data_IF_210319072313
#
_entry.id   IF_210319072313
#
_cell.length_a   1.000
_cell.length_b   1.000
_cell.length_c   1.000
_cell.angle_alpha   90.00
_cell.angle_beta   90.00
_cell.angle_gamma   90.00
#
_symmetry.space_group_name_H-M   'P 1'
#
loop_
_entity.id
_entity.type
_entity.pdbx_description
1 polymer ?
#
# COMPACT_ATOMS: atom_id res chain seq x y z
N UNK A 1 -28.33 12.08 15.51
CA UNK A 1 -26.74 12.27 14.97
C UNK A 1 -26.55 11.75 13.57
N UNK A 2 -26.81 10.75 13.44
CA UNK A 2 -26.16 9.81 12.04
C UNK A 2 -27.06 10.46 10.87
N UNK A 3 -28.45 11.17 11.04
CA UNK A 3 -29.37 11.35 9.95
C UNK A 3 -28.73 12.33 9.76
N UNK A 4 -28.40 13.76 10.56
CA UNK A 4 -28.03 15.15 10.09
C UNK A 4 -26.46 15.00 9.40
N UNK A 5 -25.89 13.95 9.76
CA UNK A 5 -24.41 13.73 9.18
C UNK A 5 -24.75 13.30 7.41
N UNK A 6 -25.89 12.69 7.65
CA UNK A 6 -26.07 11.76 6.16
C UNK A 6 -26.39 13.01 5.35
N UNK A 7 -27.36 13.91 5.55
CA UNK A 7 -28.16 14.72 4.99
C UNK A 7 -26.52 15.87 4.75
N UNK A 8 -25.90 16.41 5.50
CA UNK A 8 -25.04 17.29 5.23
C UNK A 8 -23.91 17.18 4.05
N UNK A 9 -23.94 15.13 4.23
CA UNK A 9 -23.19 14.80 2.97
C UNK A 9 -23.79 14.31 1.23
N UNK A 10 -24.86 14.29 1.58
CA UNK A 10 -26.12 14.60 0.16
C UNK A 10 -25.97 15.81 0.16
N UNK A 11 -26.11 16.99 0.49
CA UNK A 11 -25.74 18.25 0.58
C UNK A 11 -24.68 19.05 -0.12
N UNK A 12 -23.45 17.94 0.03
CA UNK A 12 -22.03 18.40 -0.39
C UNK A 12 -21.79 17.74 -1.72
N UNK A 13 -22.36 16.59 -2.15
CA UNK A 13 -21.85 15.47 -3.28
C UNK A 13 -23.46 15.14 -3.90
N UNK A 14 -23.56 15.18 -5.13
CA UNK A 14 -24.39 15.04 -6.44
C UNK A 14 -24.86 13.76 -5.74
N UNK A 15 -23.83 12.60 -6.13
CA UNK A 15 -24.27 11.14 -5.68
C UNK A 15 -23.23 10.59 -4.62
N UNK A 16 -23.44 9.22 -4.94
CA UNK A 16 -22.14 8.21 -3.77
C UNK A 16 -21.12 8.10 -4.85
N UNK A 17 -21.17 7.96 -5.71
CA UNK A 17 -19.89 7.55 -6.55
C UNK A 17 -18.73 8.88 -6.75
N UNK A 18 -19.81 10.63 -6.78
CA UNK A 18 -18.79 11.29 -6.52
C UNK A 18 -18.08 11.00 -5.02
N UNK A 19 -18.57 11.13 -3.66
CA UNK A 19 -18.18 11.18 -2.94
C UNK A 19 -16.97 10.28 -3.01
N UNK A 20 -17.48 9.09 -3.32
CA UNK A 20 -15.68 7.78 -3.19
C UNK A 20 -14.97 8.25 -3.89
N UNK A 21 -15.03 8.74 -5.27
CA UNK A 21 -13.88 9.49 -5.78
C UNK A 21 -13.06 10.58 -5.23
N UNK A 22 -13.90 11.20 -4.50
CA UNK A 22 -13.08 11.80 -3.50
C UNK A 22 -12.09 11.98 -2.91
N UNK A 23 -12.97 10.82 -1.63
CA UNK A 23 -12.47 10.26 -0.60
C UNK A 23 -11.20 9.53 -1.33
N UNK A 24 -10.73 8.73 -2.40
CA UNK A 24 -10.24 8.26 -2.66
C UNK A 24 -8.77 9.04 -3.45
N UNK A 25 -9.50 9.95 -3.92
CA UNK A 25 -8.69 11.28 -4.34
C UNK A 25 -8.08 11.94 -3.57
N UNK A 26 -8.51 12.05 -2.58
CA UNK A 26 -7.73 12.50 -0.71
C UNK A 26 -6.65 11.89 -0.38
N UNK A 27 -7.40 10.38 -0.47
CA UNK A 27 -6.42 9.46 0.32
C UNK A 27 -4.96 9.15 -0.62
N UNK A 28 -5.23 9.36 -2.03
CA UNK A 28 -4.48 9.04 -2.87
C UNK A 28 -3.19 10.36 -3.13
N UNK A 29 -3.97 11.36 -2.51
CA UNK A 29 -3.08 12.46 -2.94
C UNK A 29 -2.12 12.89 -1.54
N UNK A 30 -2.89 12.38 -0.51
CA UNK A 30 -1.89 12.43 1.20
C UNK A 30 -0.74 11.58 0.97
N UNK A 31 -1.30 10.15 0.38
CA UNK A 31 0.04 9.10 0.33
C UNK A 31 1.18 9.75 -0.47
N UNK A 32 0.22 10.39 -1.82
CA UNK A 32 1.19 10.66 -2.97
C UNK A 32 2.73 12.39 -1.91
N UNK A 33 2.06 12.74 -1.26
CA UNK A 33 2.57 13.73 -0.51
C UNK A 33 3.71 13.57 0.50
N UNK A 34 2.90 12.26 1.53
CA UNK A 34 3.77 11.43 2.50
C UNK A 34 5.09 11.13 1.14
N UNK A 35 4.94 10.25 0.34
CA UNK A 35 6.09 9.80 0.03
C UNK A 35 6.99 10.34 -0.99
N UNK A 36 6.48 11.52 -1.60
CA UNK A 36 7.21 12.93 -2.16
C UNK A 36 7.95 13.58 -0.77
N UNK A 37 7.70 13.40 0.40
CA UNK A 37 8.12 14.12 1.35
C UNK A 37 9.38 13.04 1.43
N UNK A 38 9.36 11.86 2.28
CA UNK A 38 10.17 10.76 2.29
C UNK A 38 11.66 10.82 1.19
N UNK A 39 11.04 11.04 -0.16
CA UNK A 39 12.25 11.08 -1.55
C UNK A 39 13.17 12.32 -1.42
N UNK A 40 12.70 13.38 -0.22
CA UNK A 40 13.98 14.49 -0.58
C UNK A 40 14.41 14.46 1.29
N UNK A 41 14.18 13.46 1.69
CA UNK A 41 14.43 13.01 3.13
C UNK A 41 15.86 12.08 2.34
N UNK A 42 17.01 12.27 3.38
CA UNK A 42 18.00 11.07 3.23
C UNK A 42 17.90 10.02 3.08
N UNK A 43 17.16 9.19 3.34
CA UNK A 43 16.50 7.72 3.79
C UNK A 43 16.94 7.16 2.03
N UNK A 44 17.43 5.58 2.03
CA UNK A 44 17.68 5.05 0.77
C UNK A 44 16.36 4.36 0.82
N UNK A 45 16.24 3.95 -0.36
CA UNK A 45 15.05 3.41 -1.59
C UNK A 45 14.27 1.95 -0.57
N UNK A 46 14.70 1.06 0.46
CA UNK A 46 14.87 0.69 1.16
C UNK A 46 13.63 1.00 2.35
N UNK A 47 14.64 2.23 2.91
CA UNK A 47 13.31 2.73 4.13
C UNK A 47 12.46 3.60 3.69
N UNK A 48 12.84 4.05 2.58
CA UNK A 48 11.30 4.80 1.59
C UNK A 48 9.95 4.01 1.54
N UNK A 49 10.13 2.73 1.29
CA UNK A 49 9.39 1.77 0.86
C UNK A 49 8.93 1.26 2.17
N UNK A 50 9.22 1.17 3.23
CA UNK A 50 9.08 0.71 4.60
C UNK A 50 8.23 1.83 5.11
N UNK A 51 8.83 3.19 5.46
CA UNK A 51 8.17 4.18 5.79
C UNK A 51 6.81 4.45 4.90
N UNK A 52 6.46 4.72 4.00
CA UNK A 52 5.55 4.38 3.02
C UNK A 52 4.40 3.35 3.23
N UNK A 53 5.08 2.05 3.57
CA UNK A 53 4.55 1.07 4.11
C UNK A 53 3.84 1.31 5.40
N UNK A 54 4.32 1.16 6.59
CA UNK A 54 3.65 1.54 7.55
C UNK A 54 2.91 2.43 7.61
N UNK A 55 2.87 4.00 6.95
CA UNK A 55 2.00 5.08 6.49
C UNK A 55 0.68 4.17 6.01
N UNK A 56 0.68 3.26 5.05
CA UNK A 56 -0.39 2.93 4.01
C UNK A 56 -1.33 2.14 5.37
N UNK A 57 -0.34 1.31 6.31
CA UNK A 57 -0.79 0.13 7.39
C UNK A 57 -1.88 1.04 8.44
N UNK A 58 -1.61 1.99 8.29
CA UNK A 58 -2.24 2.87 9.59
C UNK A 58 -3.89 3.02 9.44
N UNK A 59 -4.01 2.82 7.53
CA UNK A 59 -5.33 2.53 7.50
C UNK A 59 -5.79 1.56 6.87
N UNK A 60 -5.91 0.49 7.65
CA UNK A 60 -6.18 -0.99 6.69
C UNK A 60 -7.56 -1.13 5.74
N UNK A 61 -8.20 -0.06 5.76
CA UNK A 61 -9.97 -0.25 5.49
C UNK A 61 -9.57 -0.40 4.10
N UNK A 62 -8.45 0.03 3.43
CA UNK A 62 -8.55 0.31 1.72
C UNK A 62 -7.95 -1.40 1.46
N UNK A 63 -7.44 -2.59 2.22
CA UNK A 63 -7.32 -3.51 1.99
C UNK A 63 -8.62 -4.71 2.11
N UNK A 64 -10.15 -3.82 2.66
CA UNK A 64 -10.95 -4.59 3.07
C UNK A 64 -11.78 -5.31 1.57
N UNK A 65 -11.94 -6.47 1.95
CA UNK A 65 -12.43 -6.88 0.38
C UNK A 65 -13.78 -6.32 0.05
N UNK A 66 -14.92 -5.84 1.37
CA UNK A 66 -15.99 -5.20 1.26
C UNK A 66 -15.96 -4.07 0.80
N UNK A 67 -15.03 -3.52 0.75
CA UNK A 67 -14.96 -2.04 0.02
C UNK A 67 -14.61 -2.73 -1.35
N UNK A 68 -13.98 -3.27 -1.87
CA UNK A 68 -13.14 -3.98 -3.18
C UNK A 68 -15.12 -4.14 -3.98
N UNK A 69 -15.87 -5.17 -3.60
CA UNK A 69 -17.11 -5.68 -3.96
C UNK A 69 -17.95 -4.28 -3.74
N UNK A 70 -18.23 -3.43 -2.96
CA UNK A 70 -19.36 -2.44 -3.08
C UNK A 70 -18.68 -1.45 -4.07
N UNK A 71 -17.12 -1.21 -4.28
CA UNK A 71 -16.56 -0.62 -5.26
C UNK A 71 -17.02 -1.05 -6.62
N UNK A 72 -17.34 -2.21 -6.94
CA UNK A 72 -17.48 -2.61 -8.21
C UNK A 72 -19.06 -1.59 -8.52
N UNK A 73 -20.15 -1.83 -7.92
CA UNK A 73 -21.21 -0.76 -7.89
C UNK A 73 -21.52 0.31 -8.58
N UNK A 74 -19.90 1.13 -9.25
CA UNK A 74 -19.66 2.42 -9.24
C UNK A 74 -18.24 2.69 -10.16
N UNK A 75 -18.60 2.17 -11.20
CA UNK A 75 -17.09 2.22 -12.32
C UNK A 75 -16.34 3.42 -12.34
N UNK A 76 -17.40 4.48 -11.91
CA UNK A 76 -16.02 5.91 -12.52
C UNK A 76 -15.13 5.63 -10.99
N UNK A 77 -15.67 5.18 -10.23
CA UNK A 77 -14.72 5.26 -9.01
C UNK A 77 -13.49 3.81 -8.90
N UNK A 78 -14.07 3.14 -9.46
CA UNK A 78 -13.26 1.48 -10.05
C UNK A 78 -12.07 2.03 -10.95
N UNK A 79 -12.65 2.85 -11.86
CA UNK A 79 -11.53 3.34 -12.92
C UNK A 79 -10.49 4.54 -12.38
N UNK A 80 -11.22 4.66 -11.23
CA UNK A 80 -9.99 6.01 -10.80
C UNK A 80 -9.46 5.23 -10.12
N UNK A 81 -9.59 4.35 -9.14
CA UNK A 81 -8.60 3.38 -8.31
C UNK A 81 -7.85 2.77 -9.28
N UNK A 82 -7.68 2.38 -9.97
CA UNK A 82 -6.97 1.10 -11.30
C UNK A 82 -6.13 2.18 -11.59
N UNK A 83 -6.56 3.40 -12.30
CA UNK A 83 -5.03 4.61 -12.42
C UNK A 83 -4.43 5.25 -11.41
N UNK A 84 -4.66 4.97 -10.19
CA UNK A 84 -4.47 5.82 -9.46
C UNK A 84 -3.33 4.62 -8.41
N UNK A 85 -3.78 3.33 -8.98
CA UNK A 85 -2.87 1.94 -8.67
C UNK A 85 -1.32 2.44 -10.09
N UNK A 86 -1.87 2.37 -10.83
CA UNK A 86 -0.89 2.74 -12.04
C UNK A 86 0.27 3.41 -11.75
N UNK A 87 -0.25 4.41 -11.37
CA UNK A 87 0.69 5.72 -10.95
C UNK A 87 1.95 5.61 -9.76
N UNK A 88 0.98 4.64 -9.03
CA UNK A 88 1.70 4.46 -7.69
C UNK A 88 2.71 3.44 -7.85
N UNK A 89 2.31 2.76 -8.56
CA UNK A 89 3.04 1.27 -9.16
C UNK A 89 4.64 1.37 -10.11
N UNK A 90 4.32 2.90 -10.70
CA UNK A 90 5.42 3.03 -11.78
C UNK A 90 6.14 3.65 -10.41
N UNK A 91 5.98 4.32 -9.54
CA UNK A 91 6.80 4.77 -8.23
C UNK A 91 7.56 4.00 -7.51
N UNK A 92 6.60 3.15 -7.48
CA UNK A 92 7.22 1.81 -6.98
C UNK A 92 8.67 0.79 -7.41
N UNK A 93 8.25 1.21 -8.86
CA UNK A 93 9.31 0.55 -9.82
C UNK A 93 10.63 1.58 -9.86
N UNK A 94 10.41 2.85 -9.50
CA UNK A 94 11.62 3.82 -9.56
C UNK A 94 12.37 3.74 -8.48
N UNK A 95 12.07 3.25 -7.06
CA UNK A 95 12.36 3.08 -5.99
C UNK A 95 12.94 1.60 -5.93
N UNK A 96 12.77 0.48 -6.21
CA UNK A 96 13.21 -0.86 -6.74
C UNK A 96 14.33 -0.38 -7.64
N UNK A 97 14.69 0.28 -8.80
CA UNK A 97 15.68 0.71 -9.65
C UNK A 97 16.86 1.62 -8.86
N UNK A 98 16.11 2.71 -8.02
CA UNK A 98 17.16 3.27 -7.23
C UNK A 98 17.69 2.38 -6.40
N UNK A 99 17.00 1.41 -5.69
CA UNK A 99 17.54 0.63 -4.43
C UNK A 99 18.24 -0.14 -4.91
N UNK A 100 18.73 -0.99 -6.11
CA UNK A 100 19.97 -1.78 -7.26
C UNK A 100 21.18 -0.89 -7.24
N UNK A 101 20.65 0.91 -7.30
CA UNK A 101 21.63 1.74 -7.30
C UNK A 101 22.61 1.53 -6.19
N UNK A 102 21.52 1.78 -5.37
CA UNK A 102 22.39 2.00 -3.68
C UNK A 102 22.74 0.77 -2.71
N UNK A 103 22.65 -0.45 -3.83
CA UNK A 103 22.82 -1.50 -3.35
C UNK A 103 22.28 -2.20 -2.38
N UNK A 104 21.03 -1.83 -1.95
CA UNK A 104 19.77 -2.54 -1.40
C UNK A 104 19.35 -3.67 -1.73
N UNK A 105 19.18 -3.69 -3.05
CA UNK A 105 18.68 -4.80 -3.74
C UNK A 105 19.41 -5.31 -4.45
N UNK A 106 19.78 -6.94 -4.79
CA UNK A 106 20.00 -7.56 -5.69
C UNK A 106 19.64 -6.83 -6.88
N UNK A 107 20.72 -7.27 -8.04
CA UNK A 107 20.80 -7.07 -9.10
C UNK A 107 19.93 -8.44 -10.13
N UNK A 108 19.68 -8.32 -11.17
CA UNK A 108 18.91 -9.48 -12.11
C UNK A 108 17.83 -9.72 -11.41
N UNK A 109 17.12 -9.15 -10.77
CA UNK A 109 15.31 -9.40 -10.40
C UNK A 109 14.62 -8.17 -11.34
N UNK A 110 13.63 -9.32 -11.69
CA UNK A 110 12.74 -8.95 -12.43
C UNK A 110 11.47 -8.15 -11.51
N UNK A 111 11.54 -6.77 -11.12
CA UNK A 111 10.61 -6.14 -10.37
C UNK A 111 8.80 -6.40 -10.67
N UNK A 112 8.83 -6.29 -12.34
CA UNK A 112 7.73 -6.54 -12.57
C UNK A 112 6.93 -7.82 -12.27
N UNK A 113 8.03 -8.92 -12.82
CA UNK A 113 7.02 -10.41 -12.27
C UNK A 113 7.12 -10.78 -10.66
N UNK A 114 7.83 -9.60 -9.63
CA UNK A 114 7.97 -9.76 -7.90
C UNK A 114 6.52 -9.13 -7.45
N UNK A 115 6.12 -7.78 -8.50
CA UNK A 115 4.78 -7.14 -8.36
C UNK A 115 3.39 -7.66 -8.83
N UNK A 116 3.83 -8.33 -9.88
CA UNK A 116 2.67 -9.35 -10.00
C UNK A 116 2.24 -10.62 -9.17
N UNK A 117 3.44 -10.93 -8.91
CA UNK A 117 3.56 -12.38 -7.58
C UNK A 117 2.77 -12.28 -6.02
N UNK A 118 3.31 -10.78 -5.81
CA UNK A 118 2.95 -9.97 -4.67
C UNK A 118 0.93 -9.59 -5.11
N UNK A 119 1.08 -9.29 -5.95
CA UNK A 119 -0.71 -8.86 -6.49
C UNK A 119 -1.44 -10.02 -6.15
N UNK A 120 -1.01 -10.82 -6.65
CA UNK A 120 -1.41 -12.52 -7.31
C UNK A 120 -1.72 -13.37 -5.86
N UNK A 121 -0.52 -13.08 -5.15
CA UNK A 121 -0.95 -13.98 -3.68
C UNK A 121 -1.57 -12.87 -2.72
N UNK A 122 -1.61 -12.00 -2.84
CA UNK A 122 -2.81 -11.13 -2.11
C UNK A 122 -4.68 -11.10 -2.67
N UNK A 123 -4.78 -11.36 -4.05
CA UNK A 123 -5.73 -11.52 -4.29
C UNK A 123 -6.17 -13.35 -4.16
N UNK A 124 -5.39 -14.22 -4.05
CA UNK A 124 -5.39 -15.99 -3.59
C UNK A 124 -5.80 -15.58 -1.98
N UNK A 125 -5.67 -14.79 -1.14
CA UNK A 125 -5.68 -14.97 0.22
C UNK A 125 -7.04 -14.75 0.70
N UNK A 126 -7.61 -13.26 -0.23
CA UNK A 126 -8.73 -13.02 0.34
C UNK A 126 -10.18 -13.63 -0.04
N UNK A 127 -10.31 -14.59 -0.63
CA UNK A 127 -11.14 -15.87 -0.45
C UNK A 127 -10.59 -16.56 0.70
N UNK A 128 -9.87 -16.71 1.13
CA UNK A 128 -9.11 -17.68 2.31
C UNK A 128 -9.96 -17.50 3.34
N UNK A 129 -9.80 -18.28 4.39
CA UNK A 129 -9.60 -18.24 6.32
C UNK A 129 -8.81 -17.55 6.54
N UNK A 130 -7.53 -17.03 5.47
CA UNK A 130 -6.75 -16.61 7.08
C UNK A 130 -6.94 -15.28 7.61
N UNK A 131 -7.72 -14.37 7.07
CA UNK A 131 -8.48 -13.34 7.54
C UNK A 131 -9.34 -13.34 8.63
N UNK A 132 -9.64 -14.38 9.03
CA UNK A 132 -10.65 -14.90 9.89
C UNK A 132 -9.68 -15.08 10.90
N UNK A 133 -8.17 -15.57 11.03
CA UNK A 133 -7.38 -16.14 11.95
C UNK A 133 -6.16 -15.56 12.41
N UNK A 134 -5.98 -14.30 11.24
CA UNK A 134 -4.83 -13.19 11.45
C UNK A 134 -5.52 -11.54 11.00
N UNK A 135 -4.82 -10.92 11.76
CA UNK A 135 -5.30 -9.51 11.39
C UNK A 135 -4.34 -8.83 10.06
N UNK A 136 -5.72 -7.91 9.45
CA UNK A 136 -5.06 -7.70 8.11
C UNK A 136 -3.29 -7.22 8.01
N UNK A 137 -3.10 -6.64 8.83
CA UNK A 137 -1.28 -5.63 9.41
C UNK A 137 -0.69 -7.24 9.55
N UNK A 138 -0.75 -8.27 9.56
CA UNK A 138 -0.06 -9.36 9.89
C UNK A 138 0.44 -10.09 8.65
N UNK A 139 -0.91 -10.20 8.12
CA UNK A 139 -1.04 -11.00 6.57
C UNK A 139 0.05 -9.99 5.74
N UNK A 140 -0.57 -9.38 5.50
CA UNK A 140 0.39 -8.13 4.83
C UNK A 140 2.07 -7.69 5.05
N UNK A 141 2.41 -7.68 6.34
CA UNK A 141 3.47 -7.57 6.86
C UNK A 141 4.02 -8.77 6.58
N UNK A 142 3.74 -9.98 6.92
CA UNK A 142 4.44 -11.12 6.54
C UNK A 142 4.64 -11.50 4.82
N UNK A 143 3.69 -11.05 3.84
CA UNK A 143 3.89 -10.98 2.56
C UNK A 143 5.20 -10.27 2.01
N UNK A 144 4.94 -8.84 2.52
CA UNK A 144 5.89 -7.84 2.09
C UNK A 144 7.04 -7.93 2.78
N UNK A 145 7.29 -8.16 4.58
CA UNK A 145 8.84 -8.63 4.72
C UNK A 145 9.59 -10.19 4.04
N UNK A 146 8.72 -10.89 3.83
CA UNK A 146 9.52 -12.38 2.94
C UNK A 146 9.96 -11.78 1.62
N UNK A 147 8.91 -10.81 0.60
CA UNK A 147 9.83 -10.64 -0.34
C UNK A 147 10.50 -9.27 -0.52
N UNK A 148 10.58 -8.35 0.31
CA UNK A 148 11.89 -7.47 0.56
C UNK A 148 13.10 -8.19 1.45
N UNK A 149 12.99 -9.12 2.05
CA UNK A 149 14.05 -10.19 2.46
C UNK A 149 14.41 -11.26 1.82
N UNK A 150 13.29 -11.36 0.33
CA UNK A 150 14.40 -12.27 -0.36
C UNK A 150 15.32 -11.39 -1.63
N UNK A 151 14.46 -10.00 -1.94
CA UNK A 151 14.96 -9.41 -2.89
C UNK A 151 16.82 -8.49 -2.54
N UNK A 152 16.70 -8.37 -1.45
CA UNK A 152 17.69 -7.74 -0.28
C UNK A 152 18.77 -8.47 -0.48
N UNK A 153 20.06 -7.59 -0.50
CA UNK A 153 21.16 -7.61 -0.52
C UNK A 153 21.44 -8.09 1.19
N UNK A 154 22.77 -8.05 1.82
CA UNK A 154 23.50 -8.07 3.04
C UNK A 154 22.88 -6.81 3.30
N UNK A 155 23.04 -5.71 3.02
CA UNK A 155 23.03 -4.28 3.04
C UNK A 155 21.71 -3.80 3.33
N UNK A 156 20.72 -4.63 2.20
CA UNK A 156 19.32 -4.34 2.98
C UNK A 156 19.06 -5.12 3.96
N UNK A 157 19.39 -6.27 4.24
CA UNK A 157 18.72 -7.49 5.07
C UNK A 157 18.81 -6.54 6.76
N UNK A 158 20.10 -5.65 6.75
CA UNK A 158 20.49 -5.08 8.17
C UNK A 158 19.70 -4.12 8.18
N UNK A 159 19.07 -3.34 7.02
CA UNK A 159 18.03 -2.27 7.12
C UNK A 159 16.40 -3.04 7.65
N UNK A 160 16.19 -3.83 6.92
CA UNK A 160 14.93 -4.94 7.93
C UNK A 160 14.92 -5.52 8.93
N UNK A 161 16.05 -6.39 9.57
CA UNK A 161 16.24 -6.57 10.59
C UNK A 161 16.14 -5.77 11.89
N UNK A 162 16.82 -4.18 11.75
CA UNK A 162 16.66 -3.23 12.41
C UNK A 162 15.01 -2.29 12.76
N UNK A 163 14.12 -2.65 10.98
CA UNK A 163 12.99 -2.31 11.03
C UNK A 163 12.23 -3.54 11.81
N UNK A 164 12.31 -4.74 11.50
CA UNK A 164 11.07 -5.86 12.54
C UNK A 164 11.48 -5.31 13.82
N UNK A 165 12.75 -5.55 14.45
CA UNK A 165 13.09 -5.22 15.58
C UNK A 165 12.28 -4.06 16.61
N UNK A 166 11.73 -2.67 15.75
CA UNK A 166 11.34 -1.70 16.09
C UNK A 166 9.67 -2.27 16.44
N UNK A 167 9.01 -2.88 15.51
CA UNK A 167 7.58 -3.18 15.45
C UNK A 167 7.89 -4.38 16.70
N UNK A 168 8.43 -4.98 17.21
CA UNK A 168 8.34 -6.07 17.91
C UNK A 168 8.41 -5.30 19.38
N UNK A 169 8.87 -4.11 19.58
CA UNK A 169 8.96 -3.13 21.08
C UNK A 169 7.45 -2.47 21.11
N UNK A 170 6.61 -2.63 20.35
CA UNK A 170 5.11 -1.62 20.33
C UNK A 170 4.15 -2.96 20.82
N UNK A 171 4.20 -4.20 21.20
CA UNK A 171 3.13 -5.25 21.79
C UNK A 171 3.62 -5.13 23.07
#
# INVERSE_FOLDING_TARGET
LGDVYKRQLYESFEDKETLLIEGIDHNTESLGQYLTGLEKEPFNALEVILLFYEEMMKNPRWFNEKFYEDLKKYPKAQQKIEMNKARMGKRCMDLFTRGVKEGVFQKGINFEIMALLVKEQTKMLRPSNVFCKHSITEVYNTILLTFLKGISTEKGRAILDRFDLKQSYDL
#
